data_IF_045079658002
#
_entry.id   IF_045079658002
#
_cell.length_a   1.000
_cell.length_b   1.000
_cell.length_c   1.000
_cell.angle_alpha   90.00
_cell.angle_beta   90.00
_cell.angle_gamma   90.00
#
_symmetry.space_group_name_H-M   'P 1'
#
loop_
_entity.id
_entity.type
_entity.pdbx_description
1 polymer ?
#
# COMPACT_ATOMS: atom_id res chain seq x y z
N UNK A 1 -24.68 25.52 -13.48
CA UNK A 1 -25.40 24.61 -13.01
C UNK A 1 -24.54 23.12 -13.03
N UNK A 2 -24.01 22.93 -11.84
CA UNK A 2 -23.78 21.65 -11.94
C UNK A 2 -24.89 20.69 -11.71
N UNK A 3 -24.73 19.80 -13.04
CA UNK A 3 -25.87 18.33 -12.71
C UNK A 3 -25.46 17.38 -11.90
N UNK A 4 -25.93 16.56 -10.77
CA UNK A 4 -25.75 15.41 -10.25
C UNK A 4 -25.04 14.45 -11.29
N UNK A 5 -24.53 13.52 -10.40
CA UNK A 5 -23.68 11.99 -11.46
C UNK A 5 -24.94 11.60 -11.62
N UNK A 6 -25.81 11.30 -11.13
CA UNK A 6 -27.49 10.47 -11.42
C UNK A 6 -27.57 10.78 -12.67
N UNK A 7 -28.07 12.28 -13.06
CA UNK A 7 -28.49 13.26 -14.29
C UNK A 7 -27.51 13.04 -15.04
N UNK A 8 -26.42 12.76 -15.50
CA UNK A 8 -25.67 13.20 -15.78
C UNK A 8 -25.61 11.40 -16.77
N UNK A 9 -25.47 10.89 -16.56
CA UNK A 9 -25.72 9.21 -16.75
C UNK A 9 -26.91 8.61 -17.51
N UNK A 10 -28.21 9.63 -17.52
CA UNK A 10 -29.25 9.57 -17.75
C UNK A 10 -29.30 10.39 -19.12
N UNK A 11 -28.83 11.14 -19.14
CA UNK A 11 -28.79 12.31 -20.30
C UNK A 11 -27.64 11.40 -20.70
N UNK A 12 -26.65 11.21 -21.07
CA UNK A 12 -25.64 10.36 -21.92
C UNK A 12 -26.43 9.06 -22.62
N UNK A 13 -27.37 8.10 -21.60
CA UNK A 13 -28.47 7.17 -22.35
C UNK A 13 -29.19 7.47 -22.67
N UNK A 14 -29.69 8.68 -22.77
CA UNK A 14 -30.67 9.44 -24.15
C UNK A 14 -30.23 9.73 -25.09
N UNK A 15 -28.92 10.37 -25.22
CA UNK A 15 -28.43 10.68 -26.21
C UNK A 15 -27.73 8.98 -27.25
N UNK A 16 -27.20 8.01 -26.39
CA UNK A 16 -27.11 6.49 -26.84
C UNK A 16 -28.17 6.36 -27.77
N UNK A 17 -29.56 6.49 -26.89
CA UNK A 17 -30.81 6.35 -27.68
C UNK A 17 -31.26 6.89 -28.74
N UNK A 18 -30.97 8.09 -29.20
CA UNK A 18 -31.42 9.08 -29.97
C UNK A 18 -30.12 8.87 -31.39
N UNK A 19 -29.17 8.38 -31.25
CA UNK A 19 -27.72 7.99 -31.96
C UNK A 19 -28.50 6.41 -32.88
N UNK A 20 -28.82 5.76 -31.97
CA UNK A 20 -29.30 4.38 -32.41
C UNK A 20 -30.76 4.09 -33.20
N UNK A 21 -31.44 5.15 -32.87
CA UNK A 21 -32.66 5.85 -33.59
C UNK A 21 -32.87 5.78 -34.49
N UNK A 22 -31.77 7.33 -34.81
CA UNK A 22 -31.91 8.67 -35.83
C UNK A 22 -30.68 8.29 -36.65
N UNK A 23 -29.34 8.46 -36.00
CA UNK A 23 -27.80 8.48 -36.71
C UNK A 23 -27.70 9.69 -37.04
N UNK A 24 -28.24 10.97 -36.46
CA UNK A 24 -28.08 11.83 -36.67
C UNK A 24 -27.05 12.59 -36.48
N UNK A 25 -26.50 13.52 -36.71
CA UNK A 25 -24.87 14.23 -36.09
C UNK A 25 -25.30 14.96 -35.54
N UNK A 26 -26.58 15.74 -35.04
CA UNK A 26 -26.86 16.57 -33.96
C UNK A 26 -26.34 15.57 -32.43
N UNK A 27 -27.11 14.24 -32.55
CA UNK A 27 -26.68 13.65 -31.10
C UNK A 27 -25.53 13.23 -31.16
N UNK A 28 -24.66 12.89 -31.61
CA UNK A 28 -23.41 12.56 -31.76
C UNK A 28 -22.79 14.00 -31.25
N UNK A 29 -22.83 14.94 -31.26
CA UNK A 29 -22.66 16.23 -31.34
C UNK A 29 -23.07 16.24 -29.34
N UNK A 30 -24.06 16.37 -29.19
CA UNK A 30 -24.21 16.29 -27.99
C UNK A 30 -24.05 15.27 -26.67
N UNK A 31 -23.98 14.04 -27.26
CA UNK A 31 -23.52 13.22 -26.70
C UNK A 31 -21.97 13.52 -26.26
N UNK A 32 -20.91 13.83 -27.41
CA UNK A 32 -19.45 14.66 -26.90
C UNK A 32 -19.17 15.81 -26.40
N UNK A 33 -20.11 16.48 -25.93
CA UNK A 33 -20.33 17.43 -24.96
C UNK A 33 -20.57 17.32 -24.11
N UNK A 34 -21.88 16.15 -23.52
CA UNK A 34 -22.45 15.93 -22.29
C UNK A 34 -20.77 14.80 -21.73
N UNK A 35 -20.20 13.82 -22.40
CA UNK A 35 -18.93 13.30 -22.11
C UNK A 35 -17.81 14.17 -21.77
N UNK A 36 -17.87 15.03 -22.64
CA UNK A 36 -16.96 16.40 -22.53
C UNK A 36 -16.94 16.49 -20.75
N UNK A 37 -17.73 17.36 -20.70
CA UNK A 37 -18.50 17.98 -19.36
C UNK A 37 -18.69 17.11 -18.18
N UNK A 38 -18.57 15.42 -18.36
CA UNK A 38 -18.65 14.43 -17.82
C UNK A 38 -17.17 14.12 -16.91
N UNK A 39 -16.07 14.38 -17.86
CA UNK A 39 -14.91 14.38 -17.57
C UNK A 39 -14.70 12.92 -18.40
N UNK A 40 -15.20 12.15 -18.85
CA UNK A 40 -15.14 11.25 -19.83
C UNK A 40 -14.82 11.37 -21.09
N UNK A 41 -12.99 11.93 -21.18
CA UNK A 41 -12.24 12.72 -22.24
C UNK A 41 -12.22 11.69 -23.02
N UNK A 42 -11.86 10.33 -23.06
CA UNK A 42 -11.54 9.29 -24.07
C UNK A 42 -13.20 9.08 -25.01
N UNK A 43 -14.13 8.72 -24.19
CA UNK A 43 -15.47 8.57 -24.80
C UNK A 43 -15.72 9.57 -25.53
N UNK A 44 -15.32 11.17 -25.09
CA UNK A 44 -15.62 12.65 -25.63
C UNK A 44 -15.13 12.00 -27.36
N UNK A 45 -13.77 11.95 -26.91
CA UNK A 45 -12.72 12.09 -28.28
C UNK A 45 -13.30 11.16 -29.73
N UNK A 46 -13.73 9.55 -29.17
CA UNK A 46 -14.39 8.46 -29.89
C UNK A 46 -15.59 8.98 -30.61
N UNK A 47 -16.24 9.86 -29.59
CA UNK A 47 -17.65 10.29 -30.35
C UNK A 47 -17.82 11.54 -31.47
N UNK A 48 -16.13 12.46 -31.04
CA UNK A 48 -16.24 12.98 -31.98
C UNK A 48 -16.00 12.73 -33.15
N UNK A 49 -14.62 12.06 -33.41
CA UNK A 49 -14.75 10.84 -34.57
C UNK A 49 -15.33 10.31 -35.38
N UNK A 50 -16.14 9.89 -34.63
CA UNK A 50 -17.68 9.99 -35.08
C UNK A 50 -18.57 10.47 -36.15
N UNK A 51 -19.06 11.72 -35.13
CA UNK A 51 -19.55 12.89 -35.61
C UNK A 51 -18.62 13.50 -36.77
N UNK A 52 -17.55 13.28 -36.87
CA UNK A 52 -16.44 13.84 -38.01
C UNK A 52 -16.19 13.04 -39.48
N UNK A 53 -17.39 11.79 -39.14
CA UNK A 53 -17.16 11.30 -39.84
C UNK A 53 -18.33 11.36 -41.36
N UNK A 54 -19.54 12.18 -40.39
CA UNK A 54 -20.36 12.46 -41.22
C UNK A 54 -20.20 13.65 -42.66
N UNK A 55 -20.64 13.53 -43.69
CA UNK A 55 -20.42 14.27 -45.12
C UNK A 55 -20.85 15.77 -44.36
N UNK A 56 -21.79 15.88 -43.71
CA UNK A 56 -22.08 17.49 -43.02
C UNK A 56 -22.28 16.86 -41.46
N UNK A 57 -21.52 17.17 -41.08
CA UNK A 57 -20.94 17.32 -39.65
C UNK A 57 -21.71 18.20 -38.82
N UNK A 58 -22.44 18.27 -37.51
CA UNK A 58 -22.85 19.71 -36.25
C UNK A 58 -21.70 19.24 -35.59
N UNK A 59 -21.91 21.00 -34.94
CA UNK A 59 -22.42 21.99 -35.46
C UNK A 59 -21.22 22.18 -36.53
N UNK A 60 -20.22 22.18 -36.97
CA UNK A 60 -19.25 22.22 -37.96
C UNK A 60 -17.98 21.32 -37.95
N UNK A 61 -17.18 21.15 -39.06
CA UNK A 61 -16.12 20.72 -39.15
C UNK A 61 -14.97 21.00 -37.96
N UNK A 62 -14.84 22.30 -38.05
CA UNK A 62 -14.19 23.12 -37.49
C UNK A 62 -14.26 22.92 -35.81
N UNK A 63 -15.67 22.93 -35.65
CA UNK A 63 -15.80 23.40 -34.10
C UNK A 63 -15.63 22.16 -33.44
N UNK A 64 -16.13 21.10 -34.52
CA UNK A 64 -16.02 19.51 -33.57
C UNK A 64 -14.04 19.34 -33.53
N UNK A 65 -13.23 20.11 -34.46
CA UNK A 65 -11.70 19.89 -34.21
C UNK A 65 -11.30 20.45 -33.55
N UNK A 66 -11.95 21.52 -32.84
CA UNK A 66 -11.74 22.55 -32.06
C UNK A 66 -11.52 21.98 -30.42
N UNK A 67 -12.48 21.19 -30.61
CA UNK A 67 -12.83 20.44 -29.47
C UNK A 67 -12.66 19.23 -29.34
N UNK A 68 -11.76 18.79 -30.10
CA UNK A 68 -11.13 17.89 -30.13
C UNK A 68 -9.74 17.91 -29.46
N UNK A 69 -9.34 19.48 -30.56
CA UNK A 69 -7.87 19.56 -29.74
C UNK A 69 -7.72 20.21 -28.21
N UNK A 70 -8.88 20.62 -27.96
CA UNK A 70 -9.33 21.21 -26.44
C UNK A 70 -9.13 19.84 -25.79
N UNK A 71 -9.70 18.83 -25.79
CA UNK A 71 -9.69 17.28 -25.23
C UNK A 71 -8.29 16.92 -25.46
N UNK A 72 -7.50 16.95 -26.41
CA UNK A 72 -6.52 16.63 -26.91
C UNK A 72 -5.23 17.30 -25.68
N UNK A 73 -5.67 18.22 -25.45
CA UNK A 73 -4.71 19.14 -24.55
C UNK A 73 -5.04 18.91 -23.04
N UNK A 74 -6.47 18.53 -23.38
CA UNK A 74 -6.86 17.67 -21.35
C UNK A 74 -5.97 16.43 -21.29
N UNK A 75 -6.33 15.70 -22.05
CA UNK A 75 -5.68 14.33 -22.19
C UNK A 75 -3.88 14.87 -22.08
N UNK A 76 -3.12 15.73 -23.24
CA UNK A 76 -1.92 15.97 -22.75
C UNK A 76 -1.29 16.38 -21.49
N UNK A 77 -2.22 17.00 -20.65
CA UNK A 77 -2.01 17.65 -19.47
C UNK A 77 -2.10 16.86 -18.50
N UNK A 78 -3.46 15.49 -18.44
CA UNK A 78 -3.32 14.61 -17.88
C UNK A 78 -2.18 13.67 -17.90
N UNK A 79 -1.95 13.63 -19.45
CA UNK A 79 -0.64 12.33 -19.39
C UNK A 79 0.46 13.20 -18.75
N UNK A 80 1.08 14.69 -19.10
CA UNK A 80 2.62 15.14 -18.67
C UNK A 80 2.02 15.77 -17.12
N UNK A 81 1.08 15.25 -16.70
CA UNK A 81 0.50 15.31 -15.02
C UNK A 81 1.77 14.34 -14.48
N UNK A 82 2.24 12.53 -15.50
CA UNK A 82 2.72 12.15 -15.25
C UNK A 82 4.28 12.35 -15.33
N UNK A 83 4.43 12.96 -14.23
CA UNK A 83 5.99 13.62 -14.44
C UNK A 83 6.53 12.34 -13.49
N UNK A 84 7.31 11.21 -13.96
CA UNK A 84 8.14 10.59 -13.10
C UNK A 84 9.15 11.46 -12.30
N UNK A 85 8.92 11.48 -10.91
CA UNK A 85 9.88 12.33 -10.19
C UNK A 85 10.51 11.18 -9.30
N UNK A 86 12.05 11.69 -8.55
CA UNK A 86 12.39 11.01 -7.75
C UNK A 86 11.85 11.03 -6.99
N UNK A 87 11.52 10.93 -5.66
CA UNK A 87 10.58 10.47 -4.26
C UNK A 87 11.39 10.75 -3.40
N UNK A 88 12.61 9.80 -3.34
CA UNK A 88 13.86 10.21 -2.48
C UNK A 88 14.93 9.28 -3.17
N UNK A 89 16.36 9.87 -2.39
CA UNK A 89 17.07 9.23 -3.03
C UNK A 89 18.38 9.01 -1.68
N UNK A 90 19.49 8.30 -2.06
CA UNK A 90 20.79 7.85 -0.65
C UNK A 90 21.96 7.35 -1.26
N UNK A 91 22.74 7.76 -1.13
CA UNK A 91 24.20 7.19 -1.74
C UNK A 91 24.62 5.85 -0.90
N UNK A 92 25.36 4.85 -1.73
CA UNK A 92 25.85 3.86 -0.28
C UNK A 92 26.52 2.67 -1.68
N UNK A 93 27.02 2.10 -0.90
CA UNK A 93 28.60 0.93 -1.85
C UNK A 93 26.92 -0.36 -2.03
N UNK A 94 26.44 -0.40 -2.85
CA UNK A 94 25.65 -1.62 -3.55
C UNK A 94 26.62 -2.86 -3.97
N UNK A 95 27.35 -2.68 -4.65
CA UNK A 95 27.61 -3.87 -5.22
C UNK A 95 28.98 -4.05 -4.52
N UNK A 96 29.49 -3.57 -3.49
CA UNK A 96 30.23 -3.80 -2.50
C UNK A 96 32.06 -3.48 -3.34
N UNK A 97 32.09 -2.91 -4.26
CA UNK A 97 33.52 -2.28 -4.59
C UNK A 97 34.23 -1.03 -4.05
N UNK A 98 33.68 -0.84 -3.09
CA UNK A 98 33.99 0.57 -2.69
C UNK A 98 33.73 2.03 -2.79
N UNK A 99 33.12 1.92 -4.07
CA UNK A 99 32.55 3.26 -4.96
C UNK A 99 31.30 3.09 -4.53
N UNK A 100 30.54 4.47 -4.22
CA UNK A 100 29.37 4.60 -3.70
C UNK A 100 28.33 5.12 -4.69
N UNK A 101 27.15 4.50 -4.75
CA UNK A 101 26.02 4.25 -6.29
C UNK A 101 24.72 5.60 -5.97
N UNK A 102 24.33 6.20 -6.43
CA UNK A 102 23.01 6.13 -6.38
C UNK A 102 21.67 5.61 -6.64
N UNK A 103 21.12 5.31 -5.19
CA UNK A 103 19.64 4.65 -5.27
C UNK A 103 18.70 5.63 -4.99
N UNK A 104 17.41 5.41 -6.08
CA UNK A 104 16.82 6.34 -5.95
C UNK A 104 15.62 5.60 -6.12
N UNK A 105 14.37 6.07 -5.47
CA UNK A 105 12.60 5.46 -6.06
C UNK A 105 12.12 6.99 -6.68
N UNK A 106 12.02 6.28 -7.92
CA UNK A 106 11.16 6.98 -8.62
C UNK A 106 9.62 6.91 -8.85
N UNK A 107 8.84 7.77 -9.04
CA UNK A 107 7.13 7.15 -9.14
C UNK A 107 6.35 8.67 -9.90
N UNK A 108 5.33 7.91 -10.53
CA UNK A 108 3.86 8.73 -11.16
C UNK A 108 3.82 9.76 -9.66
N UNK A 109 3.08 11.25 -9.45
CA UNK A 109 2.64 11.58 -8.63
C UNK A 109 1.28 11.53 -9.43
N UNK A 110 -0.06 11.50 -8.28
CA UNK A 110 -1.74 11.81 -8.70
C UNK A 110 -1.84 12.91 -8.32
N UNK A 111 -2.14 13.77 -9.37
CA UNK A 111 -2.87 14.85 -8.36
C UNK A 111 -3.77 15.23 -7.73
N UNK A 112 -3.48 16.01 -7.12
CA UNK A 112 -3.92 16.20 -5.41
C UNK A 112 -4.51 15.55 -4.95
N UNK A 113 -3.10 14.23 -4.34
CA UNK A 113 -3.28 13.32 -3.85
C UNK A 113 -1.82 13.00 -3.28
N UNK A 114 -1.51 12.77 -2.00
CA UNK A 114 -0.07 12.16 -2.10
C UNK A 114 0.31 10.60 -2.13
N UNK A 115 -1.00 10.08 -3.25
CA UNK A 115 -0.68 8.60 -3.57
C UNK A 115 0.45 8.29 -4.87
N UNK A 116 1.40 7.86 -4.60
CA UNK A 116 2.20 7.62 -5.75
C UNK A 116 1.83 6.54 -6.63
N UNK A 117 2.37 6.07 -7.92
CA UNK A 117 1.79 5.06 -8.94
C UNK A 117 3.37 5.25 -9.76
N UNK A 118 3.28 3.80 -9.79
CA UNK A 118 4.19 3.24 -11.15
C UNK A 118 6.31 3.69 -10.31
N UNK A 119 5.93 3.57 -8.71
CA UNK A 119 6.88 3.23 -8.15
C UNK A 119 8.17 2.21 -8.25
N UNK A 120 9.20 2.85 -8.58
CA UNK A 120 10.41 1.91 -9.39
C UNK A 120 11.51 2.11 -8.45
N UNK A 121 11.95 1.42 -8.59
CA UNK A 121 14.04 1.55 -7.72
C UNK A 121 14.92 1.81 -8.75
N UNK A 122 15.51 2.97 -8.81
CA UNK A 122 16.96 2.94 -9.69
C UNK A 122 18.00 3.07 -9.04
N UNK A 123 19.07 2.07 -9.39
CA UNK A 123 20.27 2.71 -9.17
C UNK A 123 21.24 3.20 -10.19
N UNK A 124 21.83 3.72 -9.89
CA UNK A 124 23.06 4.42 -10.56
C UNK A 124 24.49 3.67 -10.24
N UNK A 125 25.47 2.97 -11.10
CA UNK A 125 26.42 2.75 -10.02
C UNK A 125 27.57 3.80 -10.46
N UNK A 126 28.42 3.47 -9.34
CA UNK A 126 29.38 5.06 -9.13
C UNK A 126 30.55 4.75 -9.68
N UNK A 127 30.89 3.99 -10.73
CA UNK A 127 32.39 3.31 -11.57
C UNK A 127 31.75 3.24 -12.53
N UNK A 128 30.84 3.16 -13.18
CA UNK A 128 30.36 2.84 -14.31
C UNK A 128 29.34 3.80 -15.49
N UNK A 129 28.46 4.37 -14.00
CA UNK A 129 27.25 5.55 -14.47
C UNK A 129 26.12 4.39 -15.45
N UNK A 130 26.49 3.13 -14.92
CA UNK A 130 25.14 2.59 -15.60
C UNK A 130 24.33 2.25 -14.63
N UNK A 131 22.90 2.78 -15.38
CA UNK A 131 21.58 2.32 -14.73
C UNK A 131 21.05 1.26 -15.03
N UNK A 132 20.52 0.89 -13.50
CA UNK A 132 19.77 -0.43 -13.28
C UNK A 132 18.25 0.15 -12.55
N UNK A 133 16.92 -0.40 -13.18
CA UNK A 133 15.86 -0.26 -12.95
C UNK A 133 15.44 -1.44 -12.22
N UNK A 134 14.69 -1.72 -11.09
CA UNK A 134 13.87 -3.05 -10.68
C UNK A 134 12.43 -3.05 -10.05
N UNK A 135 11.57 -3.61 -11.08
CA UNK A 135 10.04 -3.34 -11.04
C UNK A 135 9.64 -3.85 -9.63
N UNK A 136 8.97 -3.61 -9.12
CA UNK A 136 8.14 -3.90 -7.81
C UNK A 136 6.70 -4.31 -8.38
N UNK A 137 7.06 -5.46 -7.48
CA UNK A 137 5.07 -6.26 -7.94
C UNK A 137 4.23 -5.29 -8.20
N UNK A 138 4.46 -4.82 -6.42
CA UNK A 138 3.13 -3.93 -5.82
C UNK A 138 3.99 -2.55 -5.65
N UNK A 139 3.94 -1.57 -6.58
CA UNK A 139 4.36 -0.15 -6.79
C UNK A 139 3.35 0.39 -6.72
N UNK A 140 2.45 0.73 -6.34
CA UNK A 140 1.80 2.24 -5.95
C UNK A 140 1.31 2.45 -4.23
N UNK A 141 1.30 3.49 -4.13
CA UNK A 141 0.94 3.48 -2.36
C UNK A 141 1.45 5.30 -1.86
N UNK A 142 1.55 5.49 -0.61
CA UNK A 142 2.00 6.41 -0.13
C UNK A 142 3.33 6.15 1.22
N UNK A 143 3.63 7.45 0.97
CA UNK A 143 5.15 7.73 2.05
C UNK A 143 6.13 6.54 1.42
N UNK A 144 6.96 6.01 0.19
CA UNK A 144 7.62 5.35 -0.01
C UNK A 144 8.87 5.98 0.20
N UNK A 145 9.66 4.56 1.24
CA UNK A 145 10.92 5.17 2.00
C UNK A 145 11.79 4.35 1.12
N UNK A 146 13.19 4.85 1.58
CA UNK A 146 14.61 3.74 0.94
C UNK A 146 15.61 3.87 2.08
N UNK A 147 16.07 2.89 2.36
CA UNK A 147 17.03 2.23 3.40
C UNK A 147 18.28 1.58 2.73
N UNK A 148 19.52 1.94 2.95
CA UNK A 148 20.81 1.56 2.53
C UNK A 148 21.98 0.71 3.86
N UNK A 149 21.75 -0.10 4.13
CA UNK A 149 22.92 -0.59 5.36
C UNK A 149 23.31 -2.46 4.82
N UNK A 150 24.35 -3.13 5.39
CA UNK A 150 24.32 -4.32 5.73
C UNK A 150 23.46 -4.91 6.29
N UNK A 151 22.44 -5.85 5.39
CA UNK A 151 21.35 -7.14 6.08
C UNK A 151 21.84 -8.12 5.87
N UNK A 152 22.78 -8.55 4.82
CA UNK A 152 23.28 -9.93 4.44
C UNK A 152 24.93 -10.15 5.08
N UNK A 153 25.54 -9.14 5.63
CA UNK A 153 26.97 -9.45 6.36
C UNK A 153 27.94 -9.42 4.97
N UNK A 154 27.29 -8.89 3.95
CA UNK A 154 28.23 -8.90 2.62
C UNK A 154 28.98 -7.67 2.45
N UNK A 155 29.28 -6.62 3.61
CA UNK A 155 29.59 -5.37 3.40
C UNK A 155 29.38 -4.64 2.08
N UNK A 156 28.17 -5.13 1.43
CA UNK A 156 27.96 -3.83 0.52
C UNK A 156 26.36 -3.50 1.25
N UNK A 157 26.02 -1.79 0.67
CA UNK A 157 24.74 -1.66 1.62
C UNK A 157 23.71 -2.29 0.49
N UNK A 158 22.72 -3.55 1.31
CA UNK A 158 21.47 -3.44 1.21
C UNK A 158 20.63 -2.47 0.79
N UNK A 159 19.07 -3.10 0.25
CA UNK A 159 18.80 -1.90 -0.34
C UNK A 159 17.04 -2.69 0.81
N UNK A 160 16.66 -1.86 1.43
CA UNK A 160 15.00 -1.83 1.69
C UNK A 160 14.19 -0.83 1.61
N UNK A 161 13.09 -1.03 0.81
CA UNK A 161 11.97 -0.14 0.00
C UNK A 161 10.51 -0.19 0.53
N UNK A 162 9.86 0.64 1.68
CA UNK A 162 9.24 -0.01 1.93
C UNK A 162 7.73 1.54 1.31
N UNK A 163 6.72 0.64 1.63
CA UNK A 163 5.69 2.02 0.47
C UNK A 163 4.42 1.26 1.65
N UNK A 164 3.64 2.48 1.86
CA UNK A 164 2.58 2.37 2.97
C UNK A 164 1.39 2.12 1.96
N UNK A 165 0.13 1.09 2.08
CA UNK A 165 -1.01 0.74 0.85
C UNK A 165 -1.55 1.62 1.13
N UNK A 166 -1.59 2.32 2.35
CA UNK A 166 -2.85 3.34 3.00
C UNK A 166 -4.25 3.05 3.04
N UNK A 167 -4.46 1.39 3.35
CA UNK A 167 -5.82 0.77 3.94
C UNK A 167 -5.82 1.03 5.67
N UNK A 168 -6.95 0.98 6.16
CA UNK A 168 -7.32 1.39 7.71
C UNK A 168 -6.28 0.18 8.94
N UNK A 169 -5.91 -0.97 8.23
CA UNK A 169 -5.40 -1.87 8.74
C UNK A 169 -3.46 -1.36 8.62
N UNK A 170 -3.77 -0.23 8.19
CA UNK A 170 -2.01 0.41 8.19
C UNK A 170 -0.98 -0.53 7.59
N UNK A 171 -1.28 -1.75 6.40
CA UNK A 171 -0.42 -2.37 5.64
C UNK A 171 0.85 -2.03 4.99
N UNK A 172 1.87 -2.35 4.67
CA UNK A 172 3.02 -1.36 3.89
C UNK A 172 3.51 -2.96 2.94
N UNK A 173 4.01 -2.69 1.60
CA UNK A 173 4.71 -3.23 0.75
C UNK A 173 6.07 -2.96 1.08
N UNK A 174 6.86 -4.44 1.18
CA UNK A 174 8.17 -4.38 1.49
C UNK A 174 9.28 -5.34 1.00
N UNK A 175 10.24 -4.50 0.49
CA UNK A 175 10.94 -5.48 -0.27
C UNK A 175 12.33 -4.91 0.24
N UNK A 176 13.35 -5.80 0.26
CA UNK A 176 14.75 -5.97 0.01
C UNK A 176 15.73 -6.76 -0.83
N UNK A 177 16.62 -5.66 -1.49
CA UNK A 177 17.15 -6.38 -2.58
C UNK A 177 18.77 -5.99 -2.18
N UNK A 178 19.61 -7.39 -2.31
CA UNK A 178 20.88 -7.34 -2.37
C UNK A 178 21.41 -7.98 -3.49
N UNK A 179 23.33 -7.47 -3.67
CA UNK A 179 23.69 -7.44 -4.64
C UNK A 179 24.54 -8.69 -4.14
N UNK A 180 24.19 -10.03 -4.50
CA UNK A 180 24.69 -11.59 -4.18
C UNK A 180 25.06 -12.39 -5.36
N UNK A 181 26.37 -12.79 -5.32
CA UNK A 181 26.98 -13.62 -6.49
C UNK A 181 27.16 -12.94 -8.12
N UNK A 182 27.45 -11.48 -7.76
CA UNK A 182 27.39 -10.84 -9.22
C UNK A 182 26.34 -9.85 -9.96
N UNK A 183 25.46 -10.29 -9.23
CA UNK A 183 23.51 -10.02 -9.32
C UNK A 183 23.16 -9.07 -8.40
N UNK A 184 22.19 -8.47 -8.62
CA UNK A 184 20.96 -7.62 -7.95
C UNK A 184 19.94 -8.55 -7.33
N UNK A 185 19.48 -9.42 -6.54
CA UNK A 185 18.51 -9.96 -6.22
C UNK A 185 17.23 -9.68 -5.07
N UNK A 186 16.11 -9.71 -5.18
CA UNK A 186 15.40 -9.75 -4.31
C UNK A 186 15.28 -10.77 -3.76
N UNK A 187 15.55 -10.28 -1.76
CA UNK A 187 15.83 -11.18 -0.62
C UNK A 187 14.55 -11.37 0.10
N UNK A 188 14.22 -10.25 0.33
CA UNK A 188 12.78 -10.16 0.81
C UNK A 188 11.14 -9.59 0.28
N UNK A 189 10.04 -10.39 0.45
CA UNK A 189 9.10 -9.49 -0.28
C UNK A 189 8.03 -9.64 1.01
N UNK A 190 7.53 -8.69 1.50
CA UNK A 190 5.85 -8.79 2.26
C UNK A 190 5.04 -9.98 1.91
N UNK A 191 4.67 -9.70 0.11
CA UNK A 191 3.68 -10.73 0.31
C UNK A 191 3.84 -12.73 0.61
N UNK A 192 5.28 -12.69 0.13
CA UNK A 192 5.47 -13.86 0.73
C UNK A 192 5.89 -14.26 1.77
N UNK A 193 6.18 -12.85 3.27
CA UNK A 193 5.92 -12.97 4.39
C UNK A 193 4.59 -13.43 5.02
N UNK A 194 3.58 -12.28 4.44
CA UNK A 194 2.36 -12.46 4.56
C UNK A 194 1.51 -13.55 4.97
N UNK A 195 1.96 -14.30 3.42
CA UNK A 195 1.65 -15.83 3.67
C UNK A 195 1.99 -16.92 4.23
N UNK A 196 3.79 -16.91 4.56
CA UNK A 196 4.00 -17.29 5.77
C UNK A 196 4.20 -17.55 6.74
N UNK A 197 3.82 -16.45 7.18
CA UNK A 197 3.78 -15.80 8.78
C UNK A 197 2.27 -15.71 8.77
N UNK A 198 1.32 -16.80 9.02
CA UNK A 198 0.04 -16.87 9.56
C UNK A 198 -0.55 -17.15 10.95
N UNK A 199 -1.67 -16.46 11.66
CA UNK A 199 -1.80 -16.60 12.50
C UNK A 199 -2.84 -16.74 12.83
N UNK A 200 -3.75 -17.72 14.15
CA UNK A 200 -4.99 -17.93 14.65
C UNK A 200 -5.17 -17.18 15.85
N UNK A 201 -6.62 -16.77 15.73
CA UNK A 201 -6.39 -15.74 17.47
C UNK A 201 -8.07 -15.95 17.70
N UNK A 202 -7.54 -16.40 18.79
CA UNK A 202 -9.49 -16.89 19.97
C UNK A 202 -9.02 -16.34 21.39
N UNK A 203 -10.68 -15.93 21.08
CA UNK A 203 -11.01 -15.37 22.57
C UNK A 203 -10.84 -16.96 23.80
N UNK A 204 -10.68 -16.71 24.77
CA UNK A 204 -10.53 -17.68 25.63
C UNK A 204 -10.94 -17.29 27.16
N UNK A 205 -11.62 -18.13 27.75
CA UNK A 205 -12.51 -17.90 28.90
C UNK A 205 -11.50 -16.90 29.93
N UNK A 206 -11.88 -16.60 31.17
CA UNK A 206 -10.78 -15.46 31.72
C UNK A 206 -10.08 -14.39 31.38
N UNK A 207 -10.65 -13.74 30.50
CA UNK A 207 -10.62 -12.81 29.85
C UNK A 207 -9.07 -13.02 29.44
N UNK A 208 -9.13 -13.89 28.62
CA UNK A 208 -7.84 -13.98 27.88
C UNK A 208 -8.21 -13.90 26.11
N UNK A 209 -7.22 -13.76 25.71
CA UNK A 209 -7.43 -14.23 23.98
C UNK A 209 -5.98 -14.77 23.74
N UNK A 210 -5.46 -16.32 22.99
CA UNK A 210 -4.69 -16.96 22.51
C UNK A 210 -4.36 -17.18 21.32
N UNK A 211 -3.10 -16.47 20.65
CA UNK A 211 -3.00 -16.29 19.15
C UNK A 211 -1.19 -16.92 19.04
N UNK A 212 -1.95 -17.60 18.08
CA UNK A 212 -1.16 -19.14 17.42
C UNK A 212 -0.41 -19.17 16.20
N UNK A 213 1.13 -19.04 16.20
CA UNK A 213 1.78 -18.85 15.01
C UNK A 213 2.02 -20.06 14.40
N UNK A 214 0.93 -20.45 13.32
CA UNK A 214 1.55 -21.58 12.34
C UNK A 214 2.59 -21.99 11.87
N UNK A 215 3.36 -20.95 11.37
CA UNK A 215 4.88 -21.47 10.85
C UNK A 215 5.90 -21.78 12.08
N UNK A 216 5.67 -20.84 13.01
CA UNK A 216 6.72 -20.88 14.00
C UNK A 216 6.17 -22.65 15.20
N UNK A 217 4.51 -22.77 14.92
CA UNK A 217 3.83 -23.78 16.07
C UNK A 217 4.39 -23.37 17.70
N UNK A 218 4.44 -21.98 17.21
CA UNK A 218 4.01 -21.17 19.38
C UNK A 218 2.86 -20.51 19.39
N UNK A 219 2.58 -20.47 20.70
CA UNK A 219 1.44 -20.28 21.13
C UNK A 219 1.66 -18.89 22.44
N UNK A 220 0.43 -17.85 22.14
CA UNK A 220 0.63 -16.70 23.22
C UNK A 220 -0.90 -16.47 23.60
N UNK A 221 -0.73 -16.45 25.11
CA UNK A 221 -1.83 -16.21 25.50
C UNK A 221 -1.56 -14.32 26.05
N UNK A 222 -2.63 -13.75 25.89
CA UNK A 222 -2.76 -12.32 26.08
C UNK A 222 -4.02 -12.01 27.44
N UNK A 223 -3.48 -11.34 28.54
CA UNK A 223 -4.16 -11.32 29.44
C UNK A 223 -4.86 -9.71 29.31
N UNK A 224 -6.26 -9.84 28.85
CA UNK A 224 -7.27 -8.93 28.37
C UNK A 224 -7.28 -7.65 29.46
N UNK A 225 -7.02 -8.28 31.10
CA UNK A 225 -7.61 -7.52 31.68
C UNK A 225 -7.20 -5.45 31.69
N UNK A 226 -6.15 -5.30 31.19
CA UNK A 226 -6.19 -4.18 30.80
C UNK A 226 -6.81 -3.17 29.88
N UNK A 227 -7.76 -4.29 29.16
CA UNK A 227 -9.30 -2.93 29.09
C UNK A 227 -10.06 -3.09 29.84
N UNK A 228 -10.67 -1.94 29.53
CA UNK A 228 -11.78 -0.99 30.55
C UNK A 228 -12.97 -2.34 30.90
N UNK A 229 -13.49 -1.86 31.83
CA UNK A 229 -14.86 -3.25 32.02
C UNK A 229 -15.89 -2.76 31.43
N UNK A 230 -16.58 -2.30 30.34
CA UNK A 230 -17.61 -2.15 29.66
C UNK A 230 -16.84 -2.98 28.66
N UNK A 231 -16.03 -2.71 27.81
CA UNK A 231 -15.38 -4.10 26.78
C UNK A 231 -15.35 -5.05 27.35
N UNK A 232 -14.84 -5.61 28.62
CA UNK A 232 -14.99 -7.24 29.02
C UNK A 232 -16.13 -7.38 29.41
N UNK A 233 -17.44 -6.77 29.87
CA UNK A 233 -18.23 -6.86 30.20
C UNK A 233 -19.54 -6.82 29.14
N UNK A 234 -18.71 -6.85 27.76
CA UNK A 234 -19.71 -7.09 26.95
C UNK A 234 -19.67 -8.86 26.29
N UNK A 235 -17.81 -9.03 26.63
CA UNK A 235 -17.52 -10.31 26.50
C UNK A 235 -18.00 -11.66 26.87
N UNK A 236 -17.55 -11.10 28.50
CA UNK A 236 -17.49 -12.48 29.55
C UNK A 236 -18.86 -12.13 30.02
N UNK A 237 -18.98 -13.50 30.83
CA UNK A 237 -19.76 -13.33 32.39
C UNK A 237 -19.06 -12.79 33.15
N UNK A 238 -19.83 -12.67 34.38
CA UNK A 238 -19.46 -12.14 35.50
C UNK A 238 -17.98 -13.52 36.30
N UNK A 239 -18.18 -13.91 35.71
CA UNK A 239 -17.41 -15.49 36.30
C UNK A 239 -16.35 -15.21 35.25
N UNK A 240 -16.47 -14.60 34.35
CA UNK A 240 -14.82 -14.68 33.36
C UNK A 240 -14.84 -15.77 31.90
N UNK A 241 -16.45 -16.40 31.75
CA UNK A 241 -16.73 -17.01 31.00
C UNK A 241 -17.17 -16.56 30.38
N UNK A 242 -16.54 -16.81 28.42
CA UNK A 242 -17.03 -16.57 27.33
C UNK A 242 -19.05 -16.36 26.86
N UNK A 243 -19.02 -15.66 26.53
CA UNK A 243 -20.42 -15.88 26.30
C UNK A 243 -20.98 -15.93 25.19
N UNK A 244 -19.67 -16.02 23.97
CA UNK A 244 -20.18 -16.91 22.73
C UNK A 244 -18.26 -16.80 22.40
N UNK A 245 -18.02 -17.82 21.50
CA UNK A 245 -16.94 -17.71 20.72
C UNK A 245 -16.67 -16.77 19.68
N UNK A 246 -15.43 -16.32 20.05
CA UNK A 246 -14.60 -15.22 19.47
C UNK A 246 -13.99 -15.34 18.72
N UNK A 247 -13.15 -14.62 17.02
CA UNK A 247 -12.20 -14.89 16.68
C UNK A 247 -11.48 -13.27 16.69
N UNK A 248 -10.49 -13.10 16.74
CA UNK A 248 -9.84 -12.02 16.40
C UNK A 248 -8.93 -12.73 14.39
N UNK A 249 -8.07 -11.60 14.39
CA UNK A 249 -7.15 -11.90 13.72
C UNK A 249 -5.51 -11.38 13.22
N UNK A 250 -4.69 -11.69 12.73
CA UNK A 250 -3.59 -11.31 12.72
C UNK A 250 -3.45 -11.02 11.30
N UNK A 251 -3.01 -8.99 11.11
CA UNK A 251 -2.94 -7.92 10.27
C UNK A 251 -2.07 -8.60 9.06
N UNK A 252 -1.83 -8.40 7.81
CA UNK A 252 -0.97 -8.00 7.19
C UNK A 252 0.39 -6.92 7.95
N UNK A 253 1.69 -7.39 7.77
CA UNK A 253 2.66 -6.43 7.61
C UNK A 253 2.32 -5.05 7.53
N UNK A 254 2.65 -4.42 9.15
CA UNK A 254 2.60 -3.46 8.89
C UNK A 254 3.59 -2.43 9.51
N UNK A 255 4.60 -2.76 9.33
CA UNK A 255 6.33 -2.24 9.40
C UNK A 255 7.01 -3.20 9.38
N UNK A 256 8.51 -2.62 9.03
CA UNK A 256 9.33 -3.20 8.40
C UNK A 256 10.80 -2.95 9.45
N UNK A 257 11.20 -2.57 10.23
CA UNK A 257 12.66 -1.73 10.31
C UNK A 257 13.95 -2.40 10.49
N UNK A 258 14.87 -1.82 9.91
CA UNK A 258 16.18 -2.37 10.45
C UNK A 258 16.28 -2.19 11.52
N UNK A 259 16.83 -3.23 12.26
CA UNK A 259 17.84 -2.91 13.47
C UNK A 259 19.21 -3.66 13.96
N UNK A 260 19.84 -2.35 13.94
CA UNK A 260 21.03 -3.70 14.38
C UNK A 260 21.45 -3.44 15.89
N UNK A 261 20.85 -4.83 16.58
CA UNK A 261 20.47 -4.78 17.76
C UNK A 261 21.71 -5.60 18.71
N UNK A 262 22.79 -6.41 17.99
CA UNK A 262 24.28 -6.56 18.33
C UNK A 262 25.59 -5.32 18.35
N UNK A 263 24.99 -4.47 17.42
CA UNK A 263 25.97 -3.07 17.24
C UNK A 263 27.17 -3.87 16.33
N UNK A 264 26.89 -4.95 15.56
CA UNK A 264 28.11 -5.46 14.51
C UNK A 264 28.02 -4.82 13.64
N UNK A 265 27.08 -4.12 13.10
CA UNK A 265 27.16 -3.36 12.09
C UNK A 265 26.18 -3.95 10.87
N UNK A 266 25.62 -5.31 11.02
CA UNK A 266 24.64 -5.71 10.25
C UNK A 266 23.43 -5.87 10.57
N UNK A 267 22.47 -5.66 10.03
CA UNK A 267 21.25 -5.17 10.21
C UNK A 267 20.29 -6.54 10.42
N UNK A 268 19.30 -6.75 11.20
CA UNK A 268 18.23 -8.05 11.23
C UNK A 268 16.67 -7.02 11.01
N UNK A 269 15.70 -7.40 10.60
CA UNK A 269 14.51 -7.01 9.82
C UNK A 269 13.67 -6.98 11.17
N UNK A 270 12.95 -6.13 12.36
CA UNK A 270 12.19 -6.23 12.66
C UNK A 270 10.66 -6.40 12.31
N UNK A 271 9.98 -7.32 12.45
CA UNK A 271 8.84 -7.01 11.21
C UNK A 271 7.34 -6.48 12.40
N UNK A 272 6.68 -6.05 12.48
CA UNK A 272 5.55 -5.83 13.03
C UNK A 272 3.35 -6.65 12.44
N UNK A 273 3.19 -7.03 13.25
CA UNK A 273 2.16 -7.61 12.19
C UNK A 273 1.08 -6.93 13.32
N UNK A 274 -0.35 -6.37 13.26
CA UNK A 274 -1.11 -6.24 14.35
C UNK A 274 -1.72 -7.32 15.14
N UNK A 275 -1.99 -7.61 16.05
CA UNK A 275 -3.24 -8.43 16.22
C UNK A 275 -4.73 -7.77 16.38
N UNK A 276 -5.88 -7.95 15.80
CA UNK A 276 -6.97 -7.13 15.48
C UNK A 276 -8.19 -8.26 16.77
N UNK A 277 -8.80 -8.06 17.63
CA UNK A 277 -9.92 -8.54 18.35
C UNK A 277 -11.27 -8.75 17.38
N UNK A 278 -12.42 -7.99 17.97
CA UNK A 278 -13.34 -7.92 17.33
C UNK A 278 -13.60 -7.62 16.07
N UNK A 279 -13.27 -6.15 15.94
CA UNK A 279 -12.89 -5.79 14.74
C UNK A 279 -11.64 -4.76 14.68
N UNK A 280 -11.23 -4.49 13.26
CA UNK A 280 -9.93 -4.12 13.06
C UNK A 280 -9.03 -3.06 13.44
N UNK A 281 -10.05 -2.31 14.42
CA UNK A 281 -9.38 -1.34 15.19
C UNK A 281 -9.50 -1.17 16.64
N UNK A 282 -9.99 -2.81 16.85
CA UNK A 282 -10.04 -3.32 18.39
C UNK A 282 -8.60 -4.06 18.32
N UNK A 283 -7.10 -3.14 18.93
CA UNK A 283 -5.99 -3.64 18.93
C UNK A 283 -5.64 -4.21 20.18
N UNK A 284 -5.65 -5.69 20.39
CA UNK A 284 -5.04 -6.31 21.34
C UNK A 284 -3.60 -6.26 21.62
N UNK A 285 -2.55 -5.93 20.38
CA UNK A 285 -1.43 -5.69 20.17
C UNK A 285 -0.71 -5.58 19.02
N UNK A 286 0.55 -6.50 18.82
CA UNK A 286 1.23 -6.86 17.95
C UNK A 286 2.64 -8.08 17.97
N UNK A 287 2.44 -8.80 17.02
CA UNK A 287 3.51 -9.83 16.26
C UNK A 287 4.91 -9.51 16.24
N UNK A 288 5.41 -9.17 16.63
CA UNK A 288 6.54 -8.87 16.94
C UNK A 288 8.18 -9.70 16.09
N UNK A 289 8.36 -9.96 14.85
CA UNK A 289 9.55 -11.24 14.71
C UNK A 289 10.37 -10.23 13.77
N UNK A 290 11.74 -10.85 14.63
CA UNK A 290 13.06 -10.77 14.24
C UNK A 290 13.57 -11.76 13.34
N UNK A 291 13.87 -11.47 11.89
CA UNK A 291 14.84 -11.92 10.94
C UNK A 291 15.86 -11.49 11.05
N UNK A 292 17.11 -12.68 10.86
CA UNK A 292 18.28 -12.84 10.45
C UNK A 292 18.43 -13.66 9.31
N UNK A 293 19.23 -12.43 8.31
CA UNK A 293 19.65 -13.51 7.53
C UNK A 293 20.94 -14.55 7.61
N UNK A 294 20.24 -15.83 7.46
CA UNK A 294 21.28 -16.87 7.65
C UNK A 294 22.49 -17.83 6.16
N UNK A 295 22.43 -16.57 5.41
CA UNK A 295 23.11 -16.90 4.12
C UNK A 295 22.32 -17.47 2.87
N UNK A 296 20.84 -17.53 3.46
CA UNK A 296 20.24 -18.36 2.26
C UNK A 296 18.44 -17.07 1.94
N UNK A 297 18.22 -16.69 2.78
CA UNK A 297 16.97 -16.43 3.55
C UNK A 297 17.26 -15.70 4.80
N UNK A 298 16.13 -14.29 4.72
CA UNK A 298 15.73 -13.88 6.43
C UNK A 298 14.90 -14.64 6.68
N UNK A 299 15.69 -15.81 7.80
CA UNK A 299 15.32 -16.36 8.69
C UNK A 299 14.98 -15.87 10.11
N UNK A 300 13.50 -16.13 11.16
CA UNK A 300 12.90 -15.95 11.97
C UNK A 300 14.11 -16.40 13.03
N UNK A 301 14.50 -15.17 14.36
CA UNK A 301 15.51 -15.08 14.83
C UNK A 301 14.85 -15.59 16.67
N UNK A 302 13.66 -14.34 16.64
CA UNK A 302 12.96 -14.76 17.51
C UNK A 302 11.52 -13.85 17.13
N UNK A 303 10.47 -14.08 17.86
CA UNK A 303 9.00 -13.85 17.95
C UNK A 303 9.04 -13.79 19.38
N UNK A 304 7.71 -12.54 19.19
CA UNK A 304 7.42 -11.78 20.70
C UNK A 304 5.83 -11.46 20.66
N UNK A 305 5.06 -10.98 21.54
CA UNK A 305 3.96 -10.64 21.26
C UNK A 305 3.59 -9.40 22.17
N UNK A 306 3.83 -7.95 21.78
CA UNK A 306 3.84 -6.41 21.82
C UNK A 306 2.53 -6.48 22.87
N UNK A 307 2.17 -5.84 24.02
CA UNK A 307 0.48 -5.50 23.99
C UNK A 307 0.81 -3.76 24.72
N UNK A 308 -0.31 -3.69 24.56
CA UNK A 308 -0.54 -1.76 25.33
C UNK A 308 0.02 -2.02 26.80
N UNK A 309 0.34 -1.14 27.31
CA UNK A 309 0.20 -0.47 29.17
C UNK A 309 -1.73 -0.09 29.70
N UNK A 310 -1.83 -0.75 30.53
CA UNK A 310 -3.39 -0.07 31.09
C UNK A 310 -3.22 0.65 32.34
N UNK A 311 -3.88 1.59 32.40
CA UNK A 311 -4.30 2.34 33.61
C UNK A 311 -3.91 1.68 35.35
N UNK A 312 -2.88 1.90 36.22
CA UNK A 312 -2.74 1.57 36.74
C UNK A 312 -4.63 1.55 37.70
N UNK A 313 -4.68 0.14 38.07
CA UNK A 313 -6.01 0.64 39.11
C UNK A 313 -5.71 1.00 40.90
N UNK A 314 -5.88 2.08 40.84
CA UNK A 314 -5.49 2.86 42.06
C UNK A 314 -6.65 2.07 43.42
N UNK A 315 -6.25 1.09 43.76
CA UNK A 315 -7.27 0.94 45.06
C UNK A 315 -7.20 2.02 46.16
N UNK A 316 -8.04 2.66 45.81
CA UNK A 316 -8.50 4.08 46.94
C UNK A 316 -9.17 2.90 47.98
N UNK A 317 -7.89 3.49 49.34
CA UNK A 317 -8.51 3.09 50.60
C UNK A 317 -9.36 4.73 50.45
N UNK A 318 -10.34 4.44 50.48
CA UNK A 318 -11.50 5.00 50.99
C UNK A 318 -11.70 4.75 52.62
N UNK A 319 -10.91 5.52 53.34
CA UNK A 319 -11.13 5.25 54.95
C UNK A 319 -12.63 5.10 55.08
N UNK A 320 -12.66 4.43 56.48
CA UNK A 320 -13.35 4.71 57.55
C UNK A 320 -14.74 5.43 57.29
#
# INVERSE_FOLDING_TARGET
>A
MKLDTHDIRKVIHYYYTKIQETNHPYYWYCLAETQSRAGLTSEAMQTIDNALAFPNPYPSRQELQDMQLNLQAVLTREMNSNRTVIVTSKQGDIDGDGIKDNVSLTANKTPDSPFWRDITLVIQNGRDHQYQQVPMKNNVGYNPTLFLGDLTGNKGDDILVVIDTGGSGGSIYAYVFSYLNGQLMTIFNSDTFNETYRYDVNYENHYKAKVNSTYLKESYILDLTYKDKDYLAEIYNKDGVLKAPIEGWVNPLSGLYPVDYNRDGIYELEAYQRIAGRYNADSLGFVQTVLKWNGLAFAPDRQNVAIFGGEIKHNGIEGS
#
